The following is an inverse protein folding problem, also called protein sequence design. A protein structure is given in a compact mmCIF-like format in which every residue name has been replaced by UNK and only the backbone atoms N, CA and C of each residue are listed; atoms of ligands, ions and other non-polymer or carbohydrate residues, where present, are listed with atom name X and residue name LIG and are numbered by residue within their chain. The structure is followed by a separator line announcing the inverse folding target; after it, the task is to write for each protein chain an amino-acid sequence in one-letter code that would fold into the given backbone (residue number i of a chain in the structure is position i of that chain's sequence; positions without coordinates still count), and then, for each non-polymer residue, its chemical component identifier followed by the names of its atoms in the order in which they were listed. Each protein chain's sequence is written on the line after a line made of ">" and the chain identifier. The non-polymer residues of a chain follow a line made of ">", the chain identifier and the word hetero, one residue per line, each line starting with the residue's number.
data_IF_488538848337
#
_entry.id   IF_488538848337
#
_cell.length_a   1.000
_cell.length_b   1.000
_cell.length_c   1.000
_cell.angle_alpha   90.00
_cell.angle_beta   90.00
_cell.angle_gamma   90.00
#
_symmetry.space_group_name_H-M   'P 1'
#
loop_
_entity.id
_entity.type
_entity.pdbx_description
1 polymer ?
#
# COMPACT_ATOMS: atom_id res chain seq x y z
N UNK A 1 13.79 -2.48 2.53
CA UNK A 1 12.74 -3.07 3.23
C UNK A 1 12.76 -4.70 2.60
N UNK A 2 12.89 -5.44 3.61
CA UNK A 2 12.17 -7.26 3.01
C UNK A 2 10.86 -7.38 4.15
N UNK A 3 9.60 -7.67 2.54
CA UNK A 3 7.95 -7.57 3.00
C UNK A 3 8.23 -9.33 2.78
N UNK A 4 7.68 -9.94 3.97
CA UNK A 4 7.77 -11.35 4.35
C UNK A 4 6.45 -11.50 4.48
N UNK A 5 5.61 -10.89 5.01
CA UNK A 5 4.08 -10.85 5.01
C UNK A 5 3.51 -9.40 5.02
N UNK A 6 2.55 -8.98 4.30
CA UNK A 6 1.79 -7.57 4.70
C UNK A 6 0.19 -7.86 4.89
N UNK A 7 -0.33 -7.35 5.52
CA UNK A 7 -1.82 -7.28 5.92
C UNK A 7 -2.01 -5.56 5.49
N UNK A 8 -3.24 -5.38 4.71
CA UNK A 8 -3.81 -4.07 4.20
C UNK A 8 -5.16 -4.46 4.36
N UNK A 9 -6.14 -3.26 4.95
CA UNK A 9 -7.15 -3.00 5.03
C UNK A 9 -7.77 -1.33 4.58
N UNK A 10 -7.94 -1.05 3.82
CA UNK A 10 -8.81 0.03 3.49
C UNK A 10 -9.69 0.47 4.45
N UNK A 11 -10.85 -0.15 4.27
CA UNK A 11 -12.14 -0.33 5.43
C UNK A 11 -11.59 0.33 6.70
N UNK A 12 -10.71 -0.42 7.29
CA UNK A 12 -10.24 -0.65 8.07
C UNK A 12 -9.03 0.13 8.68
N UNK A 13 -8.37 1.03 7.67
CA UNK A 13 -7.71 1.68 7.77
C UNK A 13 -6.03 0.96 8.69
N UNK A 14 -5.99 -0.47 7.92
CA UNK A 14 -5.55 -1.37 8.83
C UNK A 14 -3.86 -1.31 7.62
N UNK A 15 -2.46 -1.41 8.41
CA UNK A 15 -0.89 -1.71 7.35
C UNK A 15 -0.26 -2.24 8.53
N UNK A 16 -0.53 -3.41 8.51
CA UNK A 16 0.68 -4.20 9.02
C UNK A 16 1.88 -4.79 8.12
N UNK A 17 3.34 -4.47 8.16
CA UNK A 17 4.64 -4.93 7.66
C UNK A 17 4.94 -5.67 8.11
N UNK A 18 5.53 -7.32 8.26
CA UNK A 18 5.63 -8.11 9.00
C UNK A 18 5.33 -8.86 10.40
N UNK A 19 3.41 -8.49 10.59
CA UNK A 19 2.94 -8.63 11.37
C UNK A 19 2.61 -7.21 12.47
N UNK A 20 3.37 -6.41 12.10
CA UNK A 20 3.52 -5.55 13.12
C UNK A 20 2.80 -4.37 12.16
N UNK A 21 2.32 -3.48 12.80
CA UNK A 21 1.30 -2.30 12.47
C UNK A 21 2.13 -1.28 11.87
N UNK A 22 2.37 -0.51 10.58
CA UNK A 22 3.24 0.05 10.34
C UNK A 22 2.77 1.60 10.53
N UNK A 23 3.67 2.27 11.52
CA UNK A 23 3.38 4.03 12.24
C UNK A 23 4.75 4.41 12.24
N UNK A 24 5.30 4.19 11.65
CA UNK A 24 6.98 5.18 11.56
C UNK A 24 7.08 6.36 10.85
N UNK A 25 6.31 5.84 9.58
CA UNK A 25 6.40 6.82 8.37
C UNK A 25 5.00 6.78 7.41
N UNK A 26 5.43 8.34 7.38
CA UNK A 26 3.90 8.31 6.30
C UNK A 26 4.24 7.74 4.84
N UNK A 27 3.17 7.21 4.66
CA UNK A 27 3.11 6.09 3.38
C UNK A 27 1.35 6.18 2.19
N UNK A 28 1.83 6.81 1.00
CA UNK A 28 1.06 6.23 0.59
C UNK A 28 0.80 5.08 -0.09
N UNK A 29 -0.29 4.44 0.11
CA UNK A 29 -0.61 2.83 -0.20
C UNK A 29 -1.13 2.91 -1.37
N UNK A 30 -0.88 1.86 -2.77
CA UNK A 30 -1.72 1.92 -3.73
C UNK A 30 -1.99 0.43 -4.31
N UNK A 31 -3.26 0.22 -4.07
CA UNK A 31 -3.81 -1.12 -4.44
C UNK A 31 -4.68 -1.37 -5.71
N UNK A 32 -4.51 -2.08 -6.66
CA UNK A 32 -5.32 -2.50 -7.97
C UNK A 32 -6.83 -2.59 -7.43
N UNK A 33 -7.17 -1.80 -8.10
CA UNK A 33 -8.58 -1.40 -8.51
C UNK A 33 -9.29 -1.84 -10.07
N UNK A 34 -10.64 -1.61 -9.61
CA UNK A 34 -11.05 -2.41 -11.43
C UNK A 34 -10.76 -1.33 -12.35
N UNK A 35 -10.77 -1.85 -13.39
CA UNK A 35 -10.93 -1.35 -15.02
C UNK A 35 -9.17 -0.03 -15.03
N UNK A 36 -8.13 -0.57 -13.83
CA UNK A 36 -6.99 -0.35 -14.25
C UNK A 36 -7.10 1.33 -13.14
N UNK A 37 -7.56 1.71 -12.36
CA UNK A 37 -7.63 2.75 -11.45
C UNK A 37 -7.50 2.12 -10.17
N UNK A 38 -5.96 2.57 -9.57
CA UNK A 38 -5.70 2.66 -8.24
C UNK A 38 -6.30 2.98 -7.25
N UNK A 39 -6.41 1.69 -5.96
CA UNK A 39 -7.35 2.67 -5.16
C UNK A 39 -6.00 3.09 -3.91
N UNK A 40 -5.86 4.40 -3.80
CA UNK A 40 -5.00 5.24 -2.63
C UNK A 40 -5.45 5.79 -1.57
N UNK A 41 -4.64 5.34 -0.84
CA UNK A 41 -4.47 5.65 0.80
C UNK A 41 -3.48 5.86 1.68
N UNK A 42 -3.60 7.41 2.20
CA UNK A 42 -2.43 8.07 3.38
C UNK A 42 -2.51 7.45 4.45
N UNK A 43 -1.48 6.89 4.80
CA UNK A 43 -1.46 6.36 6.04
C UNK A 43 -0.77 7.37 6.97
N UNK A 44 -0.72 7.18 8.10
CA UNK A 44 0.61 8.02 8.97
C UNK A 44 0.95 9.28 8.49
N UNK A 45 -0.50 10.24 8.40
CA UNK A 45 0.02 11.57 8.36
C UNK A 45 0.74 12.55 8.84
N UNK A 46 0.48 12.51 9.72
CA UNK A 46 1.39 12.80 11.15
C UNK A 46 3.08 12.29 11.45
N UNK A 47 3.28 11.52 10.58
CA UNK A 47 4.41 11.09 10.59
C UNK A 47 5.72 11.88 9.64
N UNK A 48 6.81 11.42 10.25
CA UNK A 48 8.17 12.21 8.87
C UNK A 48 7.80 11.61 7.82
N UNK A 49 8.16 11.89 7.20
CA UNK A 49 8.84 12.82 6.47
C UNK A 49 8.16 14.37 6.39
N UNK A 50 9.24 15.14 6.32
CA UNK A 50 8.32 16.89 6.91
C UNK A 50 9.77 17.40 5.97
N UNK A 51 9.31 18.41 4.96
CA UNK A 51 7.89 18.86 4.36
C UNK A 51 6.98 17.74 4.07
N UNK A 52 5.60 17.96 3.49
CA UNK A 52 3.88 17.37 3.69
C UNK A 52 4.33 16.11 2.74
N UNK A 53 4.95 17.07 1.62
CA UNK A 53 4.50 16.11 0.44
C UNK A 53 5.88 15.41 -0.13
N UNK A 54 6.91 14.99 1.00
CA UNK A 54 7.50 13.83 0.65
C UNK A 54 6.49 12.88 1.45
N UNK A 55 6.75 11.34 0.98
CA UNK A 55 5.72 10.41 2.46
C UNK A 55 6.62 8.97 0.98
N UNK A 56 6.84 8.23 1.69
CA UNK A 56 7.16 6.93 1.36
C UNK A 56 5.80 6.41 0.36
N UNK A 57 6.12 5.25 -0.84
CA UNK A 57 5.30 5.00 -1.42
C UNK A 57 5.47 3.18 -1.28
N UNK A 58 4.11 2.43 -1.15
CA UNK A 58 3.79 0.87 -0.98
C UNK A 58 2.69 0.85 -2.35
N UNK A 59 3.69 0.17 -3.70
CA UNK A 59 2.60 -0.04 -4.94
C UNK A 59 2.44 -1.50 -5.04
N UNK A 60 1.44 -1.87 -4.93
CA UNK A 60 0.75 -3.23 -5.19
C UNK A 60 0.66 -3.44 -6.56
N UNK A 61 0.58 -4.98 -7.21
CA UNK A 61 0.23 -5.42 -8.69
C UNK A 61 -0.49 -6.67 -8.18
N UNK A 62 -1.56 -6.85 -9.28
CA UNK A 62 -2.40 -7.99 -9.42
C UNK A 62 -1.69 -8.60 -10.94
N UNK A 63 -1.30 -9.45 -11.53
CA UNK A 63 -1.57 -9.78 -12.68
C UNK A 63 -2.18 -11.26 -12.52
N UNK A 64 -2.93 -11.24 -13.35
CA UNK A 64 -3.81 -12.89 -13.44
C UNK A 64 -3.31 -13.23 -15.06
N UNK A 65 -2.15 -14.25 -14.76
CA UNK A 65 -1.74 -15.21 -16.12
C UNK A 65 -2.35 -16.28 -17.01
N UNK A 66 -3.60 -16.11 -16.21
CA UNK A 66 -3.97 -17.28 -17.20
C UNK A 66 -5.63 -16.68 -18.30
N UNK A 67 -5.31 -15.37 -18.73
CA UNK A 67 -5.13 -15.06 -19.79
C UNK A 67 -4.77 -15.80 -21.02
N UNK A 68 -3.62 -16.95 -21.33
CA UNK A 68 -4.06 -17.47 -22.83
C UNK A 68 -5.30 -17.89 -23.39
N UNK A 69 -5.30 -17.33 -24.43
CA UNK A 69 -6.27 -17.71 -24.97
C UNK A 69 -5.93 -18.93 -25.74
N UNK A 70 -6.93 -20.16 -25.70
CA UNK A 70 -6.90 -20.88 -26.92
C UNK A 70 -6.75 -20.85 -28.27
#
# INVERSE_FOLDING_TARGET
>A
MEIRTLEIDFDRSVLKINGKDYTDRKVVVSLPGEGGWPLELLFNPDQPPYPREEHDRLMISYEDFNSMPE
#
